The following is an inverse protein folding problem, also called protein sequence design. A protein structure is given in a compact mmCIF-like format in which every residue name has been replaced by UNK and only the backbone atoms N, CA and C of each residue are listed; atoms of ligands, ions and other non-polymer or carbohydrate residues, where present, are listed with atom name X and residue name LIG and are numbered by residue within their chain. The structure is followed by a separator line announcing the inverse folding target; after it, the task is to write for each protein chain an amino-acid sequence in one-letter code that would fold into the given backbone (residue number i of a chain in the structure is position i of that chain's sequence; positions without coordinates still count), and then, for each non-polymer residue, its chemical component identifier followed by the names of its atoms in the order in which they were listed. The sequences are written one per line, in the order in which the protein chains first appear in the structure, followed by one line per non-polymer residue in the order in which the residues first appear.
data_IF_146446503254
#
_entry.id   IF_146446503254
#
_cell.length_a   1.000
_cell.length_b   1.000
_cell.length_c   1.000
_cell.angle_alpha   90.00
_cell.angle_beta   90.00
_cell.angle_gamma   90.00
#
_symmetry.space_group_name_H-M   'P 1'
#
loop_
_entity.id
_entity.type
_entity.pdbx_description
1 polymer ?
#
# COMPACT_ATOMS: atom_id res chain seq x y z
N UNK A 1 21.49 -5.42 62.13
CA UNK A 1 21.57 -3.87 61.52
C UNK A 1 22.22 -4.23 60.19
N UNK A 2 21.69 -4.19 58.92
CA UNK A 2 21.96 -4.30 57.74
C UNK A 2 23.37 -3.25 57.17
N UNK A 3 24.72 -4.04 56.77
CA UNK A 3 25.74 -3.80 56.24
C UNK A 3 25.43 -2.22 55.62
N UNK A 4 25.88 -0.91 55.79
CA UNK A 4 26.13 -0.07 54.28
C UNK A 4 26.28 -0.59 53.19
N UNK A 5 26.75 -1.46 53.09
CA UNK A 5 27.91 -2.34 51.65
C UNK A 5 26.67 -3.49 50.91
N UNK A 6 25.67 -3.88 51.86
CA UNK A 6 24.84 -4.47 51.39
C UNK A 6 23.46 -3.23 50.74
N UNK A 7 23.33 -2.53 51.59
CA UNK A 7 22.21 -1.51 51.45
C UNK A 7 22.76 -0.22 50.19
N UNK A 8 24.16 -0.48 49.65
CA UNK A 8 24.82 -0.08 48.20
C UNK A 8 24.22 -1.14 47.44
N UNK A 9 24.97 -2.46 47.33
CA UNK A 9 24.46 -3.30 46.53
C UNK A 9 22.88 -3.75 46.15
N UNK A 10 21.96 -3.46 47.15
CA UNK A 10 20.41 -3.70 46.70
C UNK A 10 19.57 -2.31 45.87
N UNK A 11 20.49 -0.87 46.05
CA UNK A 11 20.03 0.21 45.15
C UNK A 11 20.45 0.41 44.11
N UNK A 12 21.89 -0.65 43.47
CA UNK A 12 22.26 -1.09 42.50
C UNK A 12 21.40 -2.31 41.49
N UNK A 13 21.28 -3.04 42.11
CA UNK A 13 20.35 -3.97 41.52
C UNK A 13 18.90 -3.02 41.74
N UNK A 14 18.45 -2.43 42.16
CA UNK A 14 16.83 -2.21 42.13
C UNK A 14 16.87 -1.10 40.76
N UNK A 15 17.96 -0.31 40.84
CA UNK A 15 18.11 1.06 39.69
C UNK A 15 18.33 -0.21 38.53
N UNK A 16 19.30 -1.24 38.38
CA UNK A 16 19.59 -2.12 37.06
C UNK A 16 18.11 -2.44 36.64
N UNK A 17 17.01 -3.14 37.39
CA UNK A 17 15.82 -3.67 37.18
C UNK A 17 14.72 -2.56 36.64
N UNK A 18 15.31 -0.86 36.92
CA UNK A 18 14.03 -0.81 36.67
C UNK A 18 14.57 -0.30 35.71
N UNK A 19 15.96 -0.31 35.09
CA UNK A 19 16.01 0.22 33.64
C UNK A 19 15.93 -0.92 32.67
N UNK A 20 15.97 -1.96 32.87
CA UNK A 20 15.82 -3.18 32.76
C UNK A 20 13.75 -3.18 32.28
N UNK A 21 13.04 -2.82 33.01
CA UNK A 21 11.44 -2.69 32.97
C UNK A 21 11.15 -1.73 32.10
N UNK A 22 12.29 -0.26 31.95
CA UNK A 22 11.95 1.11 31.41
C UNK A 22 12.70 0.52 29.55
N UNK A 23 13.31 -0.18 29.55
CA UNK A 23 13.93 -0.25 28.01
C UNK A 23 12.73 -1.52 27.69
N UNK A 24 12.18 -2.39 28.36
CA UNK A 24 11.18 -3.06 28.23
C UNK A 24 9.78 -2.75 27.58
N UNK A 25 9.64 -1.47 28.34
CA UNK A 25 8.50 -0.53 28.08
C UNK A 25 8.51 -0.01 27.00
N UNK A 26 9.57 0.22 26.92
CA UNK A 26 10.48 1.28 25.76
C UNK A 26 10.05 0.31 24.35
N UNK A 27 10.75 -1.10 24.04
CA UNK A 27 10.42 -1.57 23.12
C UNK A 27 9.27 -2.57 22.87
N UNK A 28 8.47 -2.67 23.95
CA UNK A 28 6.81 -2.83 23.34
C UNK A 28 6.44 -1.56 22.77
N UNK A 29 6.91 -0.65 23.71
CA UNK A 29 6.05 0.66 22.87
C UNK A 29 6.71 0.93 21.36
N UNK A 30 7.57 0.65 21.25
CA UNK A 30 8.28 1.04 19.61
C UNK A 30 7.41 -0.70 18.85
N UNK A 31 7.30 -2.11 19.44
CA UNK A 31 6.52 -2.88 18.94
C UNK A 31 5.26 -2.90 18.58
N UNK A 32 4.10 -2.14 19.42
CA UNK A 32 3.40 -1.51 18.41
C UNK A 32 3.56 -0.73 17.05
N UNK A 33 3.51 -1.46 16.07
CA UNK A 33 3.43 -1.43 15.21
C UNK A 33 1.96 -1.22 15.00
N UNK A 34 1.76 0.10 14.23
CA UNK A 34 1.17 0.48 13.73
C UNK A 34 0.01 -0.38 12.32
N UNK A 35 -0.85 -1.16 13.18
CA UNK A 35 -1.66 -2.27 12.57
C UNK A 35 -2.85 -1.36 12.45
N UNK A 36 -2.54 -0.93 11.33
CA UNK A 36 -3.59 0.47 10.27
C UNK A 36 -4.76 -0.64 10.56
N UNK A 37 -5.29 -1.11 11.26
CA UNK A 37 -6.80 -1.25 11.12
C UNK A 37 -7.33 -1.21 10.16
N UNK A 38 -7.67 -1.64 8.83
CA UNK A 38 -7.96 -1.28 7.78
C UNK A 38 -9.73 -1.04 8.09
N UNK A 39 -10.10 0.31 8.80
CA UNK A 39 -11.65 0.55 9.22
C UNK A 39 -12.38 0.96 7.76
N UNK A 40 -11.90 1.42 7.10
CA UNK A 40 -12.90 1.82 5.87
C UNK A 40 -14.16 1.19 4.97
N UNK A 41 -14.98 1.28 5.18
CA UNK A 41 -16.33 0.92 4.48
C UNK A 41 -16.07 0.76 2.84
N UNK A 42 -15.88 -0.88 2.42
CA UNK A 42 -15.40 -0.67 0.86
C UNK A 42 -16.77 -0.97 0.18
N UNK A 43 -17.30 -0.06 -0.27
CA UNK A 43 -18.75 0.33 -1.00
C UNK A 43 -18.48 -1.14 -2.07
N UNK A 44 -17.35 -1.32 -2.68
CA UNK A 44 -17.02 -2.22 -3.77
C UNK A 44 -16.22 -3.12 -3.24
N UNK A 45 -16.75 -4.07 -2.70
CA UNK A 45 -15.79 -5.48 -2.36
C UNK A 45 -15.63 -6.77 -3.54
N UNK A 46 -14.67 -6.54 -3.84
CA UNK A 46 -14.04 -7.79 -4.71
C UNK A 46 -12.98 -7.07 -5.83
N UNK A 47 -12.73 -5.74 -5.61
CA UNK A 47 -11.85 -4.71 -6.46
C UNK A 47 -11.22 -3.95 -6.25
N UNK A 48 -9.87 -4.42 -5.79
CA UNK A 48 -8.65 -3.58 -5.55
C UNK A 48 -8.44 -2.78 -6.63
N UNK A 49 -7.83 -1.69 -6.68
CA UNK A 49 -7.58 -0.80 -7.67
C UNK A 49 -5.87 -0.52 -7.37
N UNK A 50 -5.27 0.62 -8.35
CA UNK A 50 -4.51 1.33 -8.25
C UNK A 50 -4.69 2.93 -8.11
N UNK A 51 -3.39 3.76 -7.67
CA UNK A 51 -3.58 5.00 -7.94
C UNK A 51 -2.15 5.70 -7.88
N UNK A 52 -1.23 5.84 -8.56
CA UNK A 52 -0.02 6.76 -8.70
C UNK A 52 -0.37 7.80 -8.14
N UNK A 53 0.13 8.81 -7.81
CA UNK A 53 0.38 10.53 -8.04
C UNK A 53 1.31 11.17 -7.76
N UNK A 54 1.82 11.92 -8.74
CA UNK A 54 2.74 12.68 -8.98
C UNK A 54 3.21 13.86 -8.29
N UNK A 55 4.45 14.04 -8.07
CA UNK A 55 5.16 14.77 -7.35
C UNK A 55 4.69 16.37 -7.71
N UNK A 56 4.09 16.91 -9.05
CA UNK A 56 3.76 18.03 -9.46
C UNK A 56 2.96 17.36 -10.70
N UNK A 57 2.37 18.78 -11.44
CA UNK A 57 2.07 18.76 -12.93
C UNK A 57 2.97 18.85 -13.83
N UNK A 58 4.46 19.15 -13.29
CA UNK A 58 5.72 18.93 -14.67
C UNK A 58 5.25 18.22 -15.82
N UNK A 59 5.85 18.21 -16.54
CA UNK A 59 5.94 17.18 -17.63
C UNK A 59 7.19 16.15 -17.33
N UNK A 60 7.86 16.16 -16.75
CA UNK A 60 9.10 15.53 -15.90
C UNK A 60 8.49 14.73 -14.56
N UNK A 61 7.58 15.48 -13.59
CA UNK A 61 7.46 14.76 -12.79
C UNK A 61 5.76 14.03 -13.31
N UNK A 62 5.29 13.86 -14.55
CA UNK A 62 4.08 13.18 -15.01
C UNK A 62 4.70 12.21 -15.74
N UNK A 63 5.68 12.10 -15.98
CA UNK A 63 7.07 11.19 -16.83
C UNK A 63 7.05 10.31 -15.61
N UNK A 64 7.87 10.66 -15.08
CA UNK A 64 8.34 10.02 -13.97
C UNK A 64 7.11 9.12 -13.15
N UNK A 65 6.29 8.98 -13.16
CA UNK A 65 5.28 8.95 -12.57
C UNK A 65 4.60 7.83 -13.53
N UNK A 66 4.74 8.12 -14.61
CA UNK A 66 4.67 6.84 -15.53
C UNK A 66 5.35 5.76 -15.76
N UNK A 67 6.40 6.23 -15.55
CA UNK A 67 7.63 5.00 -15.20
C UNK A 67 7.50 4.04 -13.95
N UNK A 68 7.30 4.58 -12.57
CA UNK A 68 7.13 4.49 -11.39
C UNK A 68 5.83 3.53 -11.49
N UNK A 69 4.91 3.56 -12.29
CA UNK A 69 3.72 2.63 -12.62
C UNK A 69 3.77 1.77 -13.27
N UNK A 70 5.10 1.58 -14.46
CA UNK A 70 5.16 0.51 -15.50
C UNK A 70 6.11 -0.70 -14.71
N UNK A 71 6.87 -0.10 -13.60
CA UNK A 71 7.61 -1.25 -13.25
C UNK A 71 6.88 -1.40 -11.84
N UNK A 72 6.11 -0.76 -10.98
CA UNK A 72 5.08 -1.41 -10.16
C UNK A 72 3.98 -2.56 -10.93
N UNK A 73 3.60 -1.84 -12.05
CA UNK A 73 2.48 -3.08 -12.75
C UNK A 73 3.15 -4.24 -13.26
N UNK A 74 4.33 -4.01 -13.56
CA UNK A 74 5.07 -5.37 -13.95
C UNK A 74 5.68 -6.34 -12.84
N UNK A 75 5.54 -5.94 -11.71
CA UNK A 75 6.42 -6.36 -10.60
C UNK A 75 5.42 -7.22 -9.91
N UNK A 76 3.86 -6.57 -10.14
CA UNK A 76 2.56 -6.97 -9.02
C UNK A 76 2.02 -8.01 -10.11
N UNK A 77 1.98 -7.48 -11.38
CA UNK A 77 1.43 -8.65 -12.42
C UNK A 77 2.27 -10.09 -12.51
N UNK A 78 3.79 -10.04 -12.20
CA UNK A 78 4.45 -10.97 -12.22
C UNK A 78 4.07 -11.98 -11.48
N UNK A 79 4.10 -11.77 -9.96
CA UNK A 79 3.96 -12.22 -8.78
C UNK A 79 2.27 -12.75 -7.97
N UNK A 80 1.18 -12.07 -9.34
CA UNK A 80 -0.07 -12.17 -8.89
C UNK A 80 -0.98 -13.03 -9.85
N UNK A 81 0.06 -13.45 -11.01
CA UNK A 81 -0.75 -13.88 -11.92
C UNK A 81 -1.15 -15.05 -11.61
N UNK A 82 -0.96 -15.89 -10.70
CA UNK A 82 -1.92 -17.21 -10.45
C UNK A 82 -2.58 -17.12 -9.29
N UNK A 83 -2.96 -15.51 -8.90
CA UNK A 83 -4.09 -15.33 -7.57
C UNK A 83 -5.50 -15.47 -8.04
N UNK A 84 -6.32 -16.22 -8.18
CA UNK A 84 -7.96 -16.58 -7.94
C UNK A 84 -8.91 -15.74 -7.46
N UNK A 85 -8.29 -14.97 -6.28
CA UNK A 85 -8.90 -14.18 -5.26
C UNK A 85 -8.55 -12.76 -5.06
N UNK A 86 -9.32 -12.47 -4.84
CA UNK A 86 -8.88 -10.90 -3.99
C UNK A 86 -7.98 -10.71 -2.72
N UNK A 87 -8.45 -12.18 -1.99
CA UNK A 87 -7.40 -11.89 -0.52
C UNK A 87 -6.47 -12.58 -0.91
N UNK A 88 -5.92 -13.55 -1.62
CA UNK A 88 -4.51 -13.55 -2.09
C UNK A 88 -4.20 -12.17 -2.73
N UNK A 89 -4.12 -11.67 -3.17
CA UNK A 89 -4.06 -10.55 -3.88
C UNK A 89 -3.85 -9.47 -2.96
N UNK A 90 -4.54 -9.02 -2.13
CA UNK A 90 -4.42 -8.30 -0.52
C UNK A 90 -3.64 -8.82 0.07
N UNK A 91 -3.57 -9.95 0.30
CA UNK A 91 -2.35 -10.44 1.53
C UNK A 91 -0.94 -10.33 0.65
N UNK A 92 -0.73 -10.14 -0.64
CA UNK A 92 0.68 -9.93 -1.56
C UNK A 92 0.74 -8.77 -1.45
N UNK A 93 -0.40 -7.51 -1.76
CA UNK A 93 0.05 -6.63 -1.14
C UNK A 93 0.48 -5.54 -0.15
N UNK A 94 0.16 -6.26 1.09
CA UNK A 94 0.36 -6.36 2.33
C UNK A 94 1.59 -6.32 2.50
N UNK A 95 2.05 -7.41 2.39
CA UNK A 95 2.92 -8.50 2.70
C UNK A 95 4.40 -8.00 1.59
N UNK A 96 3.87 -7.14 0.58
CA UNK A 96 5.52 -6.30 0.14
C UNK A 96 5.18 -4.84 -0.33
N UNK A 97 4.31 -4.22 0.56
CA UNK A 97 4.50 -3.09 0.60
C UNK A 97 5.80 -2.28 0.78
N UNK A 98 6.64 -2.93 1.14
CA UNK A 98 8.08 -2.03 1.20
C UNK A 98 8.97 -2.62 0.14
N UNK A 99 8.76 -3.29 -0.46
CA UNK A 99 9.55 -3.87 -1.94
C UNK A 99 8.24 -3.27 -2.75
N UNK A 100 7.25 -2.59 -2.85
CA UNK A 100 6.89 -1.71 -4.09
C UNK A 100 7.61 -0.67 -3.34
N UNK A 101 7.78 -0.29 -2.06
CA UNK A 101 8.45 1.35 -1.86
C UNK A 101 9.79 1.42 -2.62
N UNK A 102 10.61 0.51 -2.14
CA UNK A 102 11.96 0.38 -2.94
C UNK A 102 12.27 0.32 -4.56
N UNK A 103 11.03 -0.20 -5.42
CA UNK A 103 10.80 -0.36 -6.72
C UNK A 103 10.86 0.86 -7.11
N UNK A 104 9.46 1.91 -6.27
CA UNK A 104 9.76 3.26 -6.91
C UNK A 104 10.65 3.99 -6.52
N UNK A 105 11.60 3.92 -5.48
CA UNK A 105 12.44 4.59 -5.01
C UNK A 105 13.75 4.39 -6.05
N UNK A 106 13.72 3.49 -6.63
CA UNK A 106 15.12 2.95 -7.06
C UNK A 106 14.72 3.58 -8.77
N UNK A 107 13.39 3.79 -9.26
CA UNK A 107 13.04 4.27 -10.61
C UNK A 107 13.17 6.08 -10.34
N UNK A 108 12.65 6.30 -8.94
CA UNK A 108 13.20 7.75 -9.24
C UNK A 108 14.39 8.08 -8.70
N UNK A 109 15.12 7.14 -8.11
CA UNK A 109 16.79 7.51 -8.08
C UNK A 109 17.19 7.44 -10.01
N UNK A 110 16.78 6.66 -10.59
CA UNK A 110 17.31 6.19 -11.77
C UNK A 110 17.35 7.53 -12.47
N UNK A 111 16.02 7.83 -12.16
CA UNK A 111 15.59 8.96 -13.20
C UNK A 111 16.23 10.79 -12.94
N UNK A 112 17.42 10.65 -11.38
CA UNK A 112 17.59 12.02 -11.19
C UNK A 112 17.06 12.82 -10.12
N UNK A 113 16.33 11.97 -9.42
CA UNK A 113 15.12 12.84 -8.33
C UNK A 113 15.37 12.48 -7.14
N UNK A 114 15.55 12.95 -5.69
CA UNK A 114 15.22 12.58 -5.02
C UNK A 114 14.00 12.04 -3.72
N UNK A 115 12.96 12.27 -4.70
CA UNK A 115 12.00 12.01 -4.47
C UNK A 115 11.66 11.06 -3.00
N UNK A 116 11.03 11.29 -2.19
CA UNK A 116 10.46 10.19 -1.21
C UNK A 116 8.99 9.46 -1.64
N UNK A 117 9.04 8.15 -1.53
CA UNK A 117 8.14 7.41 -1.79
C UNK A 117 6.90 6.85 -0.54
N UNK A 118 5.75 7.18 -0.61
CA UNK A 118 4.73 6.83 0.11
C UNK A 118 3.45 5.38 -0.52
N UNK A 119 4.12 4.48 0.19
CA UNK A 119 2.94 3.12 -0.18
C UNK A 119 2.08 2.99 0.50
N UNK A 120 0.98 2.72 0.47
CA UNK A 120 -0.18 2.52 1.24
C UNK A 120 -1.17 1.53 0.78
N UNK A 121 -2.00 0.31 1.05
CA UNK A 121 -3.13 -0.46 0.61
C UNK A 121 -4.15 0.55 1.82
N UNK A 122 -5.15 0.91 1.52
CA UNK A 122 -5.97 1.84 1.97
C UNK A 122 -7.29 1.87 1.66
N UNK A 123 -8.77 1.99 2.01
CA UNK A 123 -9.85 2.57 1.38
C UNK A 123 -10.08 4.27 1.25
N UNK A 124 -10.45 4.31 -0.45
CA UNK A 124 -10.34 5.87 -1.12
C UNK A 124 -12.05 6.24 -1.52
N UNK A 125 -12.07 6.90 -1.58
CA UNK A 125 -13.24 8.21 -2.27
C UNK A 125 -12.47 8.20 -3.79
N UNK A 126 -13.59 7.31 -4.48
CA UNK A 126 -12.52 7.32 -6.06
C UNK A 126 -13.72 8.06 -7.26
N UNK A 127 -13.15 8.52 -7.68
CA UNK A 127 -14.70 9.50 -8.75
C UNK A 127 -14.84 8.36 -9.87
N UNK A 128 -15.94 8.51 -10.58
CA UNK A 128 -16.14 7.85 -11.77
C UNK A 128 -14.91 7.55 -12.46
N UNK A 129 -15.20 6.08 -13.54
CA UNK A 129 -13.61 6.37 -14.20
C UNK A 129 -13.86 5.66 -15.35
N UNK A 130 -14.14 5.46 -16.32
CA UNK A 130 -13.92 4.66 -17.57
C UNK A 130 -12.86 3.85 -18.59
N UNK A 131 -12.48 3.05 -18.56
CA UNK A 131 -11.72 1.92 -19.18
C UNK A 131 -12.48 1.43 -19.91
N UNK A 132 -12.38 1.87 -21.21
CA UNK A 132 -13.01 1.28 -22.49
C UNK A 132 -14.55 0.99 -22.22
N UNK A 133 -15.12 0.44 -22.38
CA UNK A 133 -17.01 0.02 -22.21
C UNK A 133 -17.17 -0.33 -21.03
N UNK A 134 -16.28 -0.45 -19.86
CA UNK A 134 -16.55 -0.75 -18.40
C UNK A 134 -16.14 0.76 -17.81
N UNK A 135 -17.62 1.08 -17.26
CA UNK A 135 -17.63 2.59 -15.71
C UNK A 135 -17.53 1.92 -14.21
N UNK A 136 -16.49 2.13 -13.89
CA UNK A 136 -16.57 2.21 -12.46
C UNK A 136 -17.39 3.55 -12.14
N UNK A 137 -17.91 3.45 -11.46
CA UNK A 137 -18.63 4.46 -10.66
C UNK A 137 -18.18 4.97 -9.27
N UNK A 138 -18.46 6.42 -9.04
CA UNK A 138 -17.66 6.63 -7.74
C UNK A 138 -18.04 6.02 -6.98
N UNK A 139 -17.07 5.69 -6.04
CA UNK A 139 -17.66 5.57 -4.13
C UNK A 139 -16.18 4.69 -3.93
N UNK A 140 -16.59 4.51 -2.37
CA UNK A 140 -15.37 4.07 -1.89
C UNK A 140 -14.49 2.45 -2.34
N UNK A 141 -13.19 3.07 -2.83
CA UNK A 141 -12.27 1.38 -3.17
C UNK A 141 -11.26 1.21 -2.02
N UNK A 142 -10.81 -0.12 -2.28
CA UNK A 142 -9.56 -0.52 -1.88
C UNK A 142 -8.55 -0.38 -3.08
N UNK A 143 -7.58 0.69 -2.37
CA UNK A 143 -6.60 0.87 -3.58
C UNK A 143 -5.35 0.54 -2.84
N UNK A 144 -4.43 0.26 -3.56
CA UNK A 144 -2.84 0.89 -3.32
C UNK A 144 -2.74 2.27 -4.11
N UNK A 145 -1.95 2.88 -3.14
CA UNK A 145 -1.72 4.22 -3.23
C UNK A 145 -0.30 4.60 -3.12
N UNK A 146 0.52 4.94 -3.92
CA UNK A 146 1.91 5.39 -4.30
C UNK A 146 1.71 6.98 -4.70
N UNK A 147 2.65 7.65 -3.45
CA UNK A 147 2.33 8.76 -3.48
C UNK A 147 3.76 9.33 -4.17
N UNK A 148 4.32 10.02 -4.98
CA UNK A 148 5.77 10.59 -5.16
C UNK A 148 6.13 11.70 -4.90
N UNK A 149 7.05 11.97 -3.93
CA UNK A 149 7.29 13.05 -3.39
C UNK A 149 6.03 14.17 -2.82
N UNK A 150 5.28 15.22 -3.08
CA UNK A 150 4.66 15.52 -2.37
C UNK A 150 3.00 15.59 -2.45
N UNK A 151 3.14 14.34 -4.03
CA UNK A 151 2.29 14.19 -4.08
C UNK A 151 0.89 14.99 -5.03
N UNK A 152 1.23 16.35 -5.34
CA UNK A 152 0.63 17.08 -5.66
C UNK A 152 0.06 17.18 -7.37
N UNK A 153 0.89 16.22 -7.88
CA UNK A 153 0.48 16.06 -9.34
C UNK A 153 -0.52 15.48 -9.29
N UNK A 154 -1.18 15.32 -11.22
CA UNK A 154 -2.30 14.41 -11.42
C UNK A 154 -2.06 13.08 -11.08
N UNK A 155 -3.23 12.25 -10.85
CA UNK A 155 -3.56 11.34 -10.58
C UNK A 155 -3.25 10.00 -12.03
N UNK A 156 -2.84 9.13 -12.04
CA UNK A 156 -3.02 7.98 -12.63
C UNK A 156 -3.58 6.69 -12.05
N UNK A 157 -4.69 5.92 -12.63
CA UNK A 157 -5.91 4.75 -11.98
C UNK A 157 -5.61 3.62 -12.64
N UNK A 158 -5.75 2.82 -11.95
CA UNK A 158 -5.93 1.44 -12.71
C UNK A 158 -7.02 0.36 -11.91
N UNK A 159 -6.92 -0.62 -11.71
CA UNK A 159 -7.45 -1.64 -11.11
C UNK A 159 -6.51 -3.05 -11.39
N UNK A 160 -5.96 -3.44 -10.21
CA UNK A 160 -5.30 -4.56 -9.87
C UNK A 160 -5.97 -5.96 -9.75
N UNK A 161 -6.59 -5.59 -9.43
CA UNK A 161 -8.22 -7.26 -9.09
C UNK A 161 -9.27 -6.39 -9.55
N UNK A 162 -9.82 -6.93 -10.31
CA UNK A 162 -9.17 -8.02 -11.45
C UNK A 162 -8.56 -7.78 -12.25
N UNK A 163 -7.58 -8.44 -12.65
CA UNK A 163 -6.23 -7.80 -12.90
C UNK A 163 -6.50 -7.07 -15.10
N UNK A 164 -7.19 -6.18 -14.90
CA UNK A 164 -7.09 -5.46 -16.02
C UNK A 164 -6.16 -4.73 -16.44
N UNK A 165 -5.34 -3.96 -15.71
CA UNK A 165 -3.59 -3.34 -16.24
C UNK A 165 -2.46 -4.04 -16.43
N UNK A 166 -2.90 -5.03 -16.14
CA UNK A 166 -1.62 -6.68 -15.45
C UNK A 166 -2.06 -6.95 -17.24
N UNK A 167 -2.90 -7.48 -17.59
CA UNK A 167 -2.76 -8.39 -18.73
C UNK A 167 -2.82 -7.43 -20.25
N UNK A 168 -1.82 -7.38 -21.18
CA UNK A 168 -1.74 -6.49 -22.16
C UNK A 168 -3.02 -7.02 -23.35
N UNK A 169 -3.20 -8.43 -23.07
CA UNK A 169 -4.59 -8.27 -24.04
C UNK A 169 -5.60 -8.17 -23.71
N UNK A 170 -6.32 -7.55 -23.88
CA UNK A 170 -8.05 -6.62 -23.47
C UNK A 170 -8.62 -8.04 -23.88
N UNK A 171 -9.10 -8.89 -23.77
CA UNK A 171 -9.43 -9.91 -23.46
C UNK A 171 -10.92 -9.77 -23.32
N UNK A 172 -12.10 -10.63 -24.25
CA UNK A 172 -13.11 -10.53 -23.95
C UNK A 172 -13.73 -11.19 -22.33
N UNK A 173 -12.74 -11.82 -22.13
CA UNK A 173 -13.16 -13.07 -20.90
C UNK A 173 -12.98 -12.32 -19.19
N UNK A 174 -11.92 -11.13 -19.51
CA UNK A 174 -11.85 -10.62 -18.27
C UNK A 174 -12.36 -9.37 -17.97
N UNK A 175 -13.32 -8.83 -19.16
CA UNK A 175 -14.22 -7.97 -19.23
C UNK A 175 -15.65 -8.21 -18.60
N UNK A 176 -15.85 -9.89 -19.16
CA UNK A 176 -17.24 -10.82 -18.03
C UNK A 176 -16.74 -10.83 -16.25
N UNK A 177 -15.74 -11.25 -16.32
CA UNK A 177 -15.18 -11.37 -14.64
C UNK A 177 -15.40 -10.21 -13.97
N UNK A 178 -15.00 -9.23 -14.53
CA UNK A 178 -15.15 -7.51 -14.03
C UNK A 178 -17.00 -7.41 -13.74
N UNK A 179 -17.63 -7.59 -14.80
CA UNK A 179 -18.44 -7.38 -14.90
C UNK A 179 -19.31 -7.89 -14.03
N UNK A 180 -19.13 -9.20 -13.95
CA UNK A 180 -19.77 -9.94 -13.19
C UNK A 180 -19.41 -9.96 -11.49
N UNK A 181 -18.14 -10.02 -11.24
CA UNK A 181 -18.18 -9.16 -9.86
C UNK A 181 -18.83 -7.96 -9.30
N UNK A 182 -18.46 -6.82 -10.27
CA UNK A 182 -19.25 -5.69 -10.02
C UNK A 182 -21.10 -5.66 -9.83
N UNK A 183 -21.65 -6.45 -10.82
CA UNK A 183 -22.96 -7.16 -10.09
C UNK A 183 -23.12 -7.47 -8.78
N UNK A 184 -22.02 -8.28 -8.71
CA UNK A 184 -22.09 -9.18 -7.24
C UNK A 184 -22.06 -7.98 -6.03
N UNK A 185 -21.24 -7.81 -6.35
CA UNK A 185 -21.73 -6.41 -4.81
C UNK A 185 -22.28 -5.01 -5.06
N UNK A 186 -23.52 -5.32 -6.14
CA UNK A 186 -24.44 -4.47 -5.98
C UNK A 186 -25.86 -4.69 -5.39
N UNK A 187 -25.37 -6.18 -5.00
CA UNK A 187 -26.16 -7.06 -4.83
C UNK A 187 -26.48 -7.60 -3.00
N UNK A 188 -25.17 -7.14 -2.27
CA UNK A 188 -25.24 -6.94 -0.71
C UNK A 188 -25.43 -5.71 -0.22
#
# INVERSE_FOLDING_TARGET
MINTEEKLKYRYILIFAAVLVLQIILALACWGGNDETYTGWNEHQGIIRMHVIANSNSQEDQRLKLKVRDKILAYVGENTKNNDSIDETRLFLIGHKQELADIAEAVVCENGYDYGIDVELGVRWIKEKNYGDITFPAGNYEALNITIGKGQGENWWCVLFPPLCLVKDKNVKLKSIVIEKMKMSKMK
#
